data_IF_578170642697
#
_entry.id   IF_578170642697
#
_cell.length_a   1.000
_cell.length_b   1.000
_cell.length_c   1.000
_cell.angle_alpha   90.00
_cell.angle_beta   90.00
_cell.angle_gamma   90.00
#
_symmetry.space_group_name_H-M   'P 1'
#
loop_
_entity.id
_entity.type
_entity.pdbx_description
1 polymer ?
#
# COMPACT_ATOMS: atom_id res chain seq x y z
N UNK A 1 6.08 -1.95 15.60
CA UNK A 1 5.41 -2.81 15.47
C UNK A 1 5.51 -3.26 14.17
N UNK A 2 5.07 -5.03 14.13
CA UNK A 2 5.44 -5.57 12.86
C UNK A 2 3.90 -4.83 12.33
N UNK A 3 4.45 -4.88 10.72
CA UNK A 3 3.42 -4.49 9.45
C UNK A 3 2.51 -5.90 8.94
N UNK A 4 1.27 -5.89 9.53
CA UNK A 4 0.15 -7.09 9.09
C UNK A 4 -0.42 -6.48 7.86
N UNK A 5 -0.30 -6.55 6.75
CA UNK A 5 -1.58 -6.45 5.58
C UNK A 5 -3.07 -6.83 5.98
N UNK A 6 -3.78 -5.29 5.97
CA UNK A 6 -5.29 -5.68 6.07
C UNK A 6 -5.71 -6.45 4.66
N UNK A 7 -6.48 -7.40 5.37
CA UNK A 7 -7.02 -7.97 4.00
C UNK A 7 -8.36 -7.29 4.32
N UNK A 8 -8.98 -6.77 3.10
CA UNK A 8 -10.36 -6.20 2.70
C UNK A 8 -11.58 -6.58 3.61
N UNK A 9 -11.97 -7.81 2.84
CA UNK A 9 -12.60 -8.95 3.84
C UNK A 9 -12.35 -9.31 5.44
N UNK A 10 -12.05 -8.86 6.15
CA UNK A 10 -11.77 -8.70 6.98
C UNK A 10 -11.42 -7.71 7.77
N UNK A 11 -11.65 -6.51 7.17
CA UNK A 11 -11.29 -5.07 7.75
C UNK A 11 -12.77 -4.84 8.51
N UNK A 12 -12.89 -4.57 9.67
CA UNK A 12 -13.74 -3.79 10.47
C UNK A 12 -14.36 -2.84 9.68
N UNK A 13 -15.60 -1.90 10.08
CA UNK A 13 -15.57 -0.42 9.66
C UNK A 13 -15.71 0.39 11.02
N UNK A 14 -16.08 -0.44 11.64
CA UNK A 14 -16.35 0.22 13.08
C UNK A 14 -15.84 0.43 14.28
N UNK A 15 -15.02 1.52 14.63
CA UNK A 15 -13.89 1.72 15.71
C UNK A 15 -12.66 2.47 14.98
N UNK A 16 -11.72 2.92 15.70
CA UNK A 16 -10.46 3.31 15.12
C UNK A 16 -9.24 2.46 14.91
N UNK A 17 -10.26 1.29 14.57
CA UNK A 17 -8.81 0.10 14.44
C UNK A 17 -9.59 -1.36 13.70
N UNK A 18 -8.57 -1.72 12.64
CA UNK A 18 -9.19 -2.98 12.20
C UNK A 18 -9.06 -3.98 12.81
N UNK A 19 -9.67 -4.90 13.48
CA UNK A 19 -10.00 -6.06 14.07
C UNK A 19 -9.34 -7.23 13.10
N UNK A 20 -9.17 -7.16 12.49
CA UNK A 20 -8.23 -8.79 11.27
C UNK A 20 -6.70 -7.74 11.51
N UNK A 21 -5.74 -6.84 11.47
CA UNK A 21 -4.78 -6.51 11.42
C UNK A 21 -4.31 -6.05 12.17
N UNK A 22 -5.36 -5.49 13.17
CA UNK A 22 -5.04 -4.53 14.73
C UNK A 22 -4.51 -2.75 13.75
N UNK A 23 -4.54 -2.78 12.90
CA UNK A 23 -3.74 -0.96 12.55
C UNK A 23 -4.92 0.02 12.66
N UNK A 24 -4.79 1.20 12.79
CA UNK A 24 -5.61 2.28 12.51
C UNK A 24 -6.27 2.42 11.34
N UNK A 25 -7.36 2.64 11.40
CA UNK A 25 -8.56 2.79 10.34
C UNK A 25 -7.62 4.01 9.19
N UNK A 26 -7.20 4.78 10.33
CA UNK A 26 -6.51 5.99 9.54
C UNK A 26 -5.11 5.78 8.46
N UNK A 27 -4.30 5.00 9.21
CA UNK A 27 -3.06 4.19 8.68
C UNK A 27 -3.57 3.10 7.80
N UNK A 28 -4.64 2.75 7.55
CA UNK A 28 -5.21 1.68 6.60
C UNK A 28 -5.27 2.99 5.70
N UNK A 29 -6.34 3.75 5.46
CA UNK A 29 -6.65 4.83 4.35
C UNK A 29 -5.35 5.59 4.14
N UNK A 30 -4.60 6.00 4.82
CA UNK A 30 -2.75 6.57 4.56
C UNK A 30 -2.02 5.40 3.03
N UNK A 31 -2.16 4.15 3.79
CA UNK A 31 -1.61 3.22 2.81
C UNK A 31 -2.45 2.88 1.68
N UNK A 32 -3.76 3.20 1.85
CA UNK A 32 -4.53 3.08 0.31
C UNK A 32 -4.42 4.09 -0.54
N UNK A 33 -4.43 4.97 0.16
CA UNK A 33 -4.24 6.53 -1.17
C UNK A 33 -2.79 6.55 -1.84
N UNK A 34 -1.62 6.08 -0.89
CA UNK A 34 -0.42 5.62 -1.53
C UNK A 34 -0.44 5.16 -3.11
N UNK A 35 -1.46 3.81 -2.53
CA UNK A 35 -1.26 2.66 -3.78
C UNK A 35 -2.01 3.26 -4.60
N UNK A 36 -3.05 4.20 -4.20
CA UNK A 36 -4.02 4.77 -5.86
C UNK A 36 -3.17 5.57 -6.21
N UNK A 37 -2.33 6.36 -5.88
CA UNK A 37 -1.10 7.10 -6.26
C UNK A 37 -0.59 6.78 -7.08
N UNK A 38 0.11 5.68 -6.95
CA UNK A 38 0.93 4.73 -7.68
C UNK A 38 -0.32 4.08 -9.46
N UNK A 39 -1.38 3.66 -8.92
CA UNK A 39 -2.38 3.53 -10.00
C UNK A 39 -2.48 4.56 -10.88
N UNK A 40 -3.02 5.97 -10.25
CA UNK A 40 -3.53 6.46 -10.89
C UNK A 40 -2.31 7.25 -12.09
N UNK A 41 -0.78 7.29 -11.69
CA UNK A 41 0.17 7.24 -11.91
C UNK A 41 0.85 6.42 -13.44
N UNK A 42 0.33 4.87 -12.78
CA UNK A 42 0.09 4.32 -14.56
C UNK A 42 -0.75 4.10 -15.58
N UNK A 43 -1.96 4.45 -14.67
CA UNK A 43 -3.12 4.87 -16.07
C UNK A 43 -3.17 6.16 -16.62
N UNK A 44 -2.07 7.18 -15.98
CA UNK A 44 -1.34 8.58 -16.63
C UNK A 44 -0.90 8.31 -17.62
N UNK A 45 0.09 7.51 -17.23
CA UNK A 45 1.09 7.20 -18.03
C UNK A 45 0.84 5.98 -19.12
N UNK A 46 -0.36 5.65 -19.10
CA UNK A 46 -0.77 4.49 -20.10
C UNK A 46 0.13 3.24 -20.29
N UNK A 47 0.91 3.04 -18.99
CA UNK A 47 1.30 1.34 -19.06
C UNK A 47 0.89 0.29 -19.80
N UNK A 48 1.26 -0.61 -20.40
CA UNK A 48 1.13 -1.63 -20.90
C UNK A 48 1.25 -2.74 -19.61
N UNK A 49 2.34 -2.62 -19.18
CA UNK A 49 3.29 -3.83 -18.76
C UNK A 49 3.39 -3.10 -17.34
N UNK A 50 2.23 -3.02 -16.71
CA UNK A 50 1.45 -3.10 -15.32
C UNK A 50 2.48 -3.84 -14.33
N UNK A 51 2.85 -4.55 -14.67
CA UNK A 51 3.43 -6.09 -13.87
C UNK A 51 5.17 -5.59 -13.66
N UNK A 52 5.13 -5.07 -14.73
CA UNK A 52 6.93 -4.39 -14.48
C UNK A 52 7.08 -3.35 -13.55
N UNK A 53 6.05 -2.47 -13.46
CA UNK A 53 6.01 -1.66 -12.75
C UNK A 53 5.53 -1.41 -11.64
N UNK A 54 4.56 -2.56 -10.99
CA UNK A 54 4.75 -3.31 -9.82
C UNK A 54 6.08 -3.88 -9.24
N UNK A 55 6.82 -4.32 -9.91
CA UNK A 55 7.94 -5.14 -9.59
C UNK A 55 8.96 -3.85 -9.13
N UNK A 56 9.09 -2.64 -10.67
CA UNK A 56 10.01 -1.57 -9.89
C UNK A 56 9.53 -0.95 -8.74
N UNK A 57 8.53 -0.42 -8.39
CA UNK A 57 8.20 -0.05 -7.10
C UNK A 57 8.33 -0.88 -5.86
N UNK A 58 8.38 -2.22 -6.07
CA UNK A 58 8.32 -3.44 -4.74
C UNK A 58 10.37 -3.11 -4.33
N UNK A 59 10.82 -2.96 -5.97
CA UNK A 59 12.48 -3.08 -5.61
C UNK A 59 12.88 -1.94 -5.28
N UNK A 60 12.49 -0.51 -5.50
CA UNK A 60 13.29 0.22 -5.07
C UNK A 60 12.24 1.03 -3.70
N UNK A 61 11.30 0.59 -3.21
CA UNK A 61 10.39 1.26 -2.09
C UNK A 61 11.55 -0.02 -1.30
N UNK A 62 11.63 -1.53 -1.31
CA UNK A 62 12.40 -2.41 -0.18
C UNK A 62 14.18 -1.55 -0.03
N UNK A 63 14.56 -1.24 -1.15
CA UNK A 63 16.26 -0.70 -1.55
C UNK A 63 15.87 0.91 -0.63
N UNK A 64 15.02 1.50 -0.70
CA UNK A 64 14.83 2.77 0.18
C UNK A 64 14.68 2.43 1.69
N UNK A 65 13.68 1.46 2.39
CA UNK A 65 13.64 0.86 3.53
C UNK A 65 14.84 0.77 3.61
N UNK A 66 15.81 -0.08 2.79
CA UNK A 66 16.86 -0.94 3.74
C UNK A 66 18.08 0.77 4.05
N UNK A 67 18.08 1.77 3.09
CA UNK A 67 19.21 2.40 3.11
C UNK A 67 17.90 4.10 2.98
N UNK A 68 17.75 4.70 4.38
CA UNK A 68 17.59 5.39 4.35
C UNK A 68 18.01 6.45 3.65
N UNK A 69 18.34 7.40 3.19
CA UNK A 69 19.05 8.17 2.61
C UNK A 69 18.51 9.83 3.24
#
# INVERSE_FOLDING_TARGET
>A
MKFVPCNSDLCTKDGTHCAGCGRSHEEIAETKALVNGLVDLSQKQDYENVEDFAAFIHKNLLKKLQNPS
#
